data_IF_118245531425
#
_entry.id   IF_118245531425
#
_cell.length_a   1.000
_cell.length_b   1.000
_cell.length_c   1.000
_cell.angle_alpha   90.00
_cell.angle_beta   90.00
_cell.angle_gamma   90.00
#
_symmetry.space_group_name_H-M   'P 1'
#
loop_
_entity.id
_entity.type
_entity.pdbx_description
1 polymer ?
#
# COMPACT_ATOMS: atom_id res chain seq x y z
N UNK A 1 -9.93 11.83 -0.49
CA UNK A 1 -9.68 11.10 -1.34
C UNK A 1 -10.63 10.94 -2.93
N UNK A 2 -11.53 11.20 -3.57
CA UNK A 2 -12.42 10.89 -4.56
C UNK A 2 -11.59 10.25 -5.80
N UNK A 3 -12.38 9.38 -6.50
CA UNK A 3 -11.51 9.25 -8.08
C UNK A 3 -10.34 8.92 -8.47
N UNK A 4 -9.36 8.67 -7.73
CA UNK A 4 -8.00 8.06 -7.52
C UNK A 4 -7.58 9.59 -7.43
N UNK A 5 -7.99 10.61 -6.93
CA UNK A 5 -7.19 11.69 -6.45
C UNK A 5 -6.65 11.43 -5.35
N UNK A 6 -5.27 11.41 -4.97
CA UNK A 6 -4.10 11.82 -4.14
C UNK A 6 -4.34 13.62 -3.40
N UNK A 7 -4.85 13.47 -2.63
CA UNK A 7 -4.71 14.97 -1.68
C UNK A 7 -3.63 15.11 -0.95
N UNK A 8 -2.62 15.36 -0.91
CA UNK A 8 -1.50 15.82 0.39
C UNK A 8 -1.98 16.52 0.71
N UNK A 9 -2.40 16.68 2.51
CA UNK A 9 -2.92 17.73 3.31
C UNK A 9 -1.35 18.19 3.78
N UNK A 10 -1.18 18.74 3.35
CA UNK A 10 0.56 19.70 3.77
C UNK A 10 -0.19 20.85 4.48
N UNK A 11 -0.03 20.65 5.68
CA UNK A 11 -0.83 22.13 6.31
C UNK A 11 0.51 23.03 6.13
N UNK A 12 -0.01 24.24 5.79
CA UNK A 12 0.95 25.37 5.57
C UNK A 12 2.08 26.07 6.55
N UNK A 13 2.40 25.45 6.95
CA UNK A 13 3.27 25.17 8.29
C UNK A 13 4.42 25.00 7.94
N UNK A 14 4.67 23.78 6.82
CA UNK A 14 5.81 23.42 6.19
C UNK A 14 5.59 23.40 4.86
N UNK A 15 6.82 24.59 4.67
CA UNK A 15 6.95 24.90 3.31
C UNK A 15 7.72 23.53 2.28
N UNK A 16 7.02 22.90 1.48
CA UNK A 16 6.80 22.19 0.98
C UNK A 16 7.80 22.38 -0.47
N UNK A 17 9.11 22.16 -0.56
CA UNK A 17 9.89 22.67 -1.33
C UNK A 17 9.91 22.13 -2.27
N UNK A 18 10.12 20.48 -2.28
CA UNK A 18 10.24 19.80 -3.31
C UNK A 18 9.10 18.47 -3.29
N UNK A 19 8.05 18.07 -4.03
CA UNK A 19 7.14 17.07 -4.17
C UNK A 19 7.77 15.97 -4.77
N UNK A 20 8.46 14.70 -4.48
CA UNK A 20 8.18 13.46 -5.38
C UNK A 20 7.38 12.89 -5.38
N UNK A 21 6.72 12.22 -6.62
CA UNK A 21 5.77 11.22 -6.64
C UNK A 21 6.23 10.44 -7.56
N UNK A 22 6.23 8.75 -7.01
CA UNK A 22 7.20 7.64 -7.95
C UNK A 22 5.83 6.70 -8.33
N UNK A 23 5.91 6.55 -9.62
CA UNK A 23 5.34 5.21 -10.25
C UNK A 23 6.13 4.42 -9.52
N UNK A 24 4.93 2.99 -8.68
CA UNK A 24 6.35 2.04 -8.06
C UNK A 24 5.57 0.58 -9.23
N UNK A 25 4.51 0.77 -10.10
CA UNK A 25 4.08 -0.59 -9.91
C UNK A 25 3.04 -0.99 -10.60
N UNK A 26 2.56 -1.63 -11.17
CA UNK A 26 0.91 -1.71 -11.84
C UNK A 26 1.25 -3.53 -12.19
N UNK A 27 0.24 -4.29 -11.83
CA UNK A 27 0.11 -5.88 -11.39
C UNK A 27 -0.93 -5.78 -12.27
N UNK A 28 -1.28 -7.69 -11.98
CA UNK A 28 -2.93 -7.73 -12.96
C UNK A 28 -2.99 -9.01 -12.13
N UNK A 29 -4.23 -9.21 -11.45
CA UNK A 29 -5.51 -9.99 -11.38
C UNK A 29 -6.82 -10.34 -10.67
N UNK A 30 -7.34 -11.62 -11.01
CA UNK A 30 -8.75 -11.52 -10.70
C UNK A 30 -8.88 -11.24 -9.54
N UNK A 31 -9.16 -10.35 -8.69
CA UNK A 31 -9.56 -9.97 -7.18
C UNK A 31 -10.69 -9.97 -7.24
N UNK A 32 -11.59 -10.00 -7.83
CA UNK A 32 -13.14 -9.84 -7.79
C UNK A 32 -13.97 -11.01 -8.18
N UNK A 33 -13.52 -12.21 -8.69
CA UNK A 33 -14.01 -13.44 -9.17
C UNK A 33 -14.77 -13.47 -10.35
N UNK A 34 -14.66 -12.87 -11.13
CA UNK A 34 -15.27 -12.26 -12.47
C UNK A 34 -14.68 -12.79 -12.93
N UNK A 35 -13.48 -13.15 -13.37
CA UNK A 35 -12.62 -14.04 -13.97
C UNK A 35 -11.85 -12.69 -15.46
N UNK A 36 -12.04 -11.48 -15.06
CA UNK A 36 -11.05 -10.29 -15.40
C UNK A 36 -10.14 -9.86 -14.56
N UNK A 37 -9.12 -9.73 -14.98
CA UNK A 37 -7.77 -9.08 -13.99
C UNK A 37 -8.04 -7.56 -13.42
N UNK A 38 -8.28 -7.24 -11.92
CA UNK A 38 -7.88 -5.74 -11.86
C UNK A 38 -6.52 -5.58 -11.49
N UNK A 39 -6.21 -4.31 -11.90
CA UNK A 39 -5.24 -3.57 -12.02
C UNK A 39 -4.83 -3.19 -10.79
N UNK A 40 -3.76 -3.60 -10.10
CA UNK A 40 -3.05 -3.60 -8.88
C UNK A 40 -2.00 -2.21 -9.03
N UNK A 41 -2.39 -0.68 -8.63
CA UNK A 41 -1.57 0.15 -9.21
C UNK A 41 -0.91 0.56 -7.33
N UNK A 42 0.29 0.60 -7.25
CA UNK A 42 1.31 1.38 -6.40
C UNK A 42 2.12 2.60 -6.98
N UNK A 43 1.90 3.65 -5.71
CA UNK A 43 2.69 5.09 -6.26
C UNK A 43 3.36 5.26 -4.68
N UNK A 44 4.36 5.69 -4.83
CA UNK A 44 5.56 5.84 -3.79
C UNK A 44 6.34 6.96 -4.34
N UNK A 45 7.08 7.14 -3.48
CA UNK A 45 7.26 8.83 -3.47
C UNK A 45 6.57 9.61 -2.14
N UNK A 46 6.11 10.36 -3.14
CA UNK A 46 4.96 11.14 -1.75
C UNK A 46 5.64 11.75 -0.74
N UNK A 47 6.97 12.22 -0.70
CA UNK A 47 7.73 12.60 -0.23
C UNK A 47 8.26 13.98 0.46
N UNK A 48 8.54 14.01 1.82
CA UNK A 48 9.09 15.59 1.78
C UNK A 48 10.48 15.16 2.84
N UNK A 49 11.94 15.82 2.64
CA UNK A 49 12.92 15.43 3.19
C UNK A 49 13.37 14.39 3.86
N UNK A 50 12.21 13.83 4.91
CA UNK A 50 12.25 13.07 6.10
C UNK A 50 11.13 11.71 5.97
N UNK A 51 10.11 11.81 5.11
CA UNK A 51 8.93 11.48 5.26
C UNK A 51 8.98 10.65 3.88
N UNK A 52 8.02 9.79 3.54
CA UNK A 52 7.54 9.12 2.16
C UNK A 52 6.59 8.33 2.44
N UNK A 53 5.37 9.06 1.82
CA UNK A 53 3.97 8.00 1.92
C UNK A 53 3.78 6.83 0.62
N UNK A 54 2.87 6.17 0.66
CA UNK A 54 2.83 5.47 -0.93
C UNK A 54 1.41 5.44 -0.85
N UNK A 55 0.66 5.03 -1.98
CA UNK A 55 -0.55 4.80 -2.09
C UNK A 55 -1.01 2.99 -3.09
N UNK A 56 -2.25 2.69 -2.66
CA UNK A 56 -1.97 1.29 -4.09
C UNK A 56 -3.55 1.77 -4.08
N UNK A 57 -3.72 1.53 -5.39
CA UNK A 57 -5.03 1.36 -5.65
C UNK A 57 -5.64 0.25 -6.58
N UNK A 58 -6.71 -0.29 -6.88
CA UNK A 58 -7.10 -1.18 -7.33
C UNK A 58 -8.29 -0.86 -7.88
N UNK A 59 -8.31 -1.27 -9.76
CA UNK A 59 -8.88 -0.79 -10.47
C UNK A 59 -9.43 -1.81 -11.33
N UNK A 60 -10.51 -2.04 -11.57
CA UNK A 60 -11.54 -2.77 -12.67
C UNK A 60 -11.87 -2.04 -13.74
N UNK A 61 -11.32 -2.87 -15.15
CA UNK A 61 -12.45 -2.10 -16.50
C UNK A 61 -13.64 -2.92 -16.28
N UNK A 62 -14.27 -1.53 -16.91
CA UNK A 62 -15.81 -2.25 -17.36
C UNK A 62 -15.50 -1.79 -18.57
N UNK A 63 -15.77 -2.24 -19.64
CA UNK A 63 -15.53 -1.85 -21.32
C UNK A 63 -14.13 -1.10 -21.62
N UNK A 64 -14.41 0.01 -21.54
CA UNK A 64 -13.72 1.50 -21.80
C UNK A 64 -13.51 2.22 -20.42
N UNK A 65 -13.82 1.88 -19.57
CA UNK A 65 -14.68 2.59 -18.27
C UNK A 65 -13.38 1.95 -17.05
N UNK A 66 -12.48 2.63 -16.69
CA UNK A 66 -11.85 2.58 -15.15
C UNK A 66 -12.58 2.35 -14.40
N UNK A 67 -12.64 1.56 -13.38
CA UNK A 67 -13.72 2.14 -11.80
C UNK A 67 -12.40 1.80 -11.04
N UNK A 68 -12.11 2.98 -10.11
CA UNK A 68 -11.76 2.09 -8.86
C UNK A 68 -12.24 1.64 -7.65
N UNK A 69 -12.12 0.58 -7.59
CA UNK A 69 -12.86 -0.88 -6.48
C UNK A 69 -12.14 -0.12 -4.85
N UNK A 70 -10.46 0.14 -5.04
CA UNK A 70 -10.54 0.52 -3.91
C UNK A 70 -8.95 1.10 -3.38
N UNK A 71 -8.98 2.24 -2.62
CA UNK A 71 -7.66 2.56 -2.10
C UNK A 71 -7.10 2.61 -1.02
N UNK A 72 -5.79 2.44 -0.47
CA UNK A 72 -5.32 2.46 0.52
C UNK A 72 -4.16 3.15 0.77
N UNK A 73 -4.04 4.06 1.73
CA UNK A 73 -2.49 5.27 2.08
C UNK A 73 -1.57 4.14 2.99
N UNK A 74 -0.44 4.30 2.18
CA UNK A 74 0.71 3.51 3.46
C UNK A 74 0.96 4.93 4.44
N UNK A 75 1.75 4.38 5.25
CA UNK A 75 2.52 5.14 6.60
C UNK A 75 3.53 5.90 5.92
N UNK A 76 5.11 6.28 6.71
CA UNK A 76 6.46 6.13 6.09
C UNK A 76 7.00 5.03 6.58
N UNK A 77 8.46 4.80 5.82
CA UNK A 77 9.19 3.85 5.78
C UNK A 77 9.10 2.95 7.51
N UNK A 78 9.47 4.42 7.95
CA UNK A 78 9.16 3.44 9.95
C UNK A 78 8.17 3.26 10.38
N UNK A 79 6.91 3.74 9.39
CA UNK A 79 5.41 3.64 10.59
C UNK A 79 4.44 3.46 9.36
N UNK A 80 4.25 2.56 9.24
CA UNK A 80 2.61 2.18 8.37
C UNK A 80 3.47 1.91 6.96
N UNK A 81 4.57 2.30 6.29
CA UNK A 81 5.21 1.83 5.37
C UNK A 81 5.09 0.67 4.41
N UNK A 82 4.69 0.38 2.91
CA UNK A 82 5.00 -0.58 2.01
C UNK A 82 5.85 -1.87 2.49
N UNK A 83 5.93 -2.48 2.79
CA UNK A 83 6.93 -3.54 2.72
C UNK A 83 6.73 -4.69 1.45
N UNK A 84 5.25 -5.23 1.66
CA UNK A 84 4.91 -5.90 -0.09
C UNK A 84 3.41 -5.80 -0.12
N UNK A 85 3.49 -6.37 -1.03
CA UNK A 85 1.82 -6.32 -1.79
C UNK A 85 1.95 -7.78 -2.53
N UNK A 86 1.09 -8.58 -2.44
CA UNK A 86 1.13 -9.89 -3.35
C UNK A 86 -0.63 -10.14 -3.59
N UNK A 87 -1.08 -11.20 -4.43
CA UNK A 87 -2.46 -12.10 -4.30
C UNK A 87 -2.20 -13.21 -3.72
N UNK A 88 -2.98 -13.99 -2.91
CA UNK A 88 -2.58 -15.25 -2.48
C UNK A 88 -3.86 -15.98 -2.35
N UNK A 89 -4.52 -17.30 -3.18
CA UNK A 89 -5.62 -17.83 -2.61
C UNK A 89 -6.92 -16.52 -3.63
N UNK A 90 -6.70 -15.20 -4.12
CA UNK A 90 -7.74 -14.79 -4.63
C UNK A 90 -7.62 -13.68 -3.97
N UNK A 91 -6.99 -13.62 -2.02
CA UNK A 91 -6.72 -12.11 -1.30
C UNK A 91 -5.71 -11.58 -1.78
N UNK A 92 -6.15 -9.99 -1.71
CA UNK A 92 -5.05 -9.18 -1.87
C UNK A 92 -4.39 -8.98 -0.38
N UNK A 93 -3.29 -9.46 -0.06
CA UNK A 93 -2.47 -9.20 1.05
C UNK A 93 -1.13 -8.23 1.20
N UNK A 94 -1.59 -7.14 1.69
CA UNK A 94 -0.73 -6.32 2.17
C UNK A 94 0.17 -6.82 3.45
N UNK A 95 1.23 -5.98 3.51
CA UNK A 95 2.37 -5.79 4.38
C UNK A 95 2.61 -4.59 4.61
N UNK A 96 2.29 -3.83 5.98
CA UNK A 96 2.99 -2.38 6.05
C UNK A 96 3.90 -3.16 7.31
N UNK A 97 5.08 -1.86 7.33
CA UNK A 97 6.04 -1.83 8.89
C UNK A 97 4.95 -1.15 9.82
N UNK A 98 5.54 -1.89 11.24
CA UNK A 98 5.05 -1.04 12.08
C UNK A 98 6.06 -0.69 13.11
N UNK A 99 5.65 -0.37 13.77
CA UNK A 99 6.33 0.43 14.31
C UNK A 99 5.81 0.23 15.68
N UNK A 100 6.73 -0.22 16.71
CA UNK A 100 6.58 -0.51 18.66
C UNK A 100 6.71 0.85 19.13
N UNK A 101 5.40 1.90 19.12
CA UNK A 101 5.56 3.37 19.35
C UNK A 101 5.64 3.12 21.21
N UNK A 102 5.64 2.01 21.43
CA UNK A 102 5.89 1.75 23.03
C UNK A 102 7.33 1.30 23.75
N UNK A 103 8.07 1.34 22.19
CA UNK A 103 9.70 0.85 22.67
C UNK A 103 10.17 2.18 21.81
N UNK A 104 10.98 2.48 22.48
CA UNK A 104 12.27 3.46 21.66
C UNK A 104 13.11 2.41 20.40
N UNK A 105 12.49 2.29 19.96
CA UNK A 105 13.13 1.90 18.26
C UNK A 105 13.16 2.70 17.15
N UNK A 106 14.41 3.14 17.18
CA UNK A 106 14.86 4.01 16.13
C UNK A 106 14.03 3.76 14.87
N UNK A 107 13.56 5.24 14.22
CA UNK A 107 12.61 5.49 12.59
C UNK A 107 13.18 4.37 11.50
N UNK A 108 14.70 3.91 11.68
CA UNK A 108 15.25 3.27 10.72
C UNK A 108 14.90 1.39 10.33
N UNK A 109 14.90 1.09 11.58
CA UNK A 109 14.79 -0.28 12.12
C UNK A 109 13.63 -1.29 12.25
N UNK A 110 11.95 -0.97 11.58
CA UNK A 110 11.09 -1.69 12.44
C UNK A 110 11.62 -3.13 12.02
N UNK A 111 10.91 -3.15 13.27
CA UNK A 111 11.11 -4.95 14.36
C UNK A 111 9.74 -5.76 13.92
N UNK A 112 9.07 -4.97 13.26
CA UNK A 112 7.49 -5.82 13.08
C UNK A 112 7.11 -5.39 11.88
N UNK A 113 6.00 -6.11 11.48
CA UNK A 113 5.11 -5.58 10.31
C UNK A 113 3.71 -6.34 10.60
N UNK A 114 2.96 -5.20 9.71
CA UNK A 114 1.26 -5.65 9.79
C UNK A 114 1.13 -6.69 8.46
N UNK A 115 0.87 -7.71 8.41
CA UNK A 115 0.12 -8.62 7.39
C UNK A 115 -1.35 -8.08 7.95
N UNK A 116 -2.11 -7.67 6.50
CA UNK A 116 -3.55 -7.39 6.25
C UNK A 116 -3.92 -8.72 4.89
N UNK A 117 -4.99 -9.40 5.61
CA UNK A 117 -5.12 -9.55 4.23
C UNK A 117 -6.85 -9.37 3.63
N UNK A 118 -6.91 -9.17 2.77
CA UNK A 118 -8.49 -8.21 2.25
C UNK A 118 -9.13 -8.78 1.15
N UNK A 119 -10.36 -9.48 0.91
CA UNK A 119 -10.96 -9.97 0.35
C UNK A 119 -12.34 -9.37 -0.31
N UNK A 120 -12.40 -9.08 -1.94
CA UNK A 120 -13.94 -8.50 -2.64
C UNK A 120 -15.42 -9.59 -1.82
N UNK A 121 -15.83 -8.44 -1.31
CA UNK A 121 -17.59 -8.81 -1.00
C UNK A 121 -18.49 -8.77 -2.29
N UNK A 122 -17.81 -8.62 -3.13
CA UNK A 122 -18.94 -8.28 -4.26
C UNK A 122 -19.07 -6.78 -3.94
N UNK A 123 -18.91 -5.75 -3.18
CA UNK A 123 -19.39 -4.10 -2.76
C UNK A 123 -17.88 -3.62 -2.97
N UNK A 124 -17.03 -4.32 -2.27
CA UNK A 124 -16.00 -3.80 -1.51
C UNK A 124 -14.58 -4.93 -0.92
N UNK A 125 -13.71 -4.09 -0.61
CA UNK A 125 -12.34 -5.02 0.19
C UNK A 125 -12.26 -4.92 1.14
N UNK A 126 -12.97 -6.04 2.11
CA UNK A 126 -12.81 -6.14 3.65
C UNK A 126 -11.67 -6.86 4.24
N UNK A 127 -10.65 -6.02 5.30
CA UNK A 127 -9.70 -7.03 5.48
C UNK A 127 -10.59 -8.38 6.78
N UNK A 128 -10.13 -9.49 5.75
CA UNK A 128 -10.80 -11.04 6.80
C UNK A 128 -9.10 -11.55 7.37
N UNK A 129 -7.91 -10.98 7.49
CA UNK A 129 -7.41 -11.54 8.90
C UNK A 129 -6.34 -10.45 8.66
N UNK A 130 -5.82 -10.18 10.18
CA UNK A 130 -4.88 -9.01 10.53
C UNK A 130 -4.09 -9.55 11.71
N UNK A 131 -2.82 -9.67 11.24
CA UNK A 131 -1.40 -10.30 11.93
C UNK A 131 -0.18 -9.15 12.15
N UNK A 132 0.48 -9.05 13.32
CA UNK A 132 1.41 -8.69 13.69
C UNK A 132 2.86 -9.41 13.57
N UNK A 133 4.06 -9.94 12.95
CA UNK A 133 4.72 -10.54 12.50
C UNK A 133 6.09 -9.85 12.43
N UNK A 134 7.26 -10.92 13.17
CA UNK A 134 8.70 -10.52 13.55
C UNK A 134 9.32 -9.40 11.82
N UNK A 135 9.53 -8.88 11.48
CA UNK A 135 10.60 -7.87 11.01
C UNK A 135 12.44 -8.66 10.67
N UNK A 136 12.33 -9.97 10.13
CA UNK A 136 13.50 -10.30 10.37
C UNK A 136 14.68 -9.72 9.47
N UNK A 137 14.52 -8.73 8.74
CA UNK A 137 15.16 -7.73 8.13
C UNK A 137 15.39 -6.63 9.03
N UNK A 138 17.00 -6.09 8.83
CA UNK A 138 17.48 -5.12 9.89
C UNK A 138 16.98 -3.74 9.65
N UNK A 139 16.14 -3.61 8.26
CA UNK A 139 15.90 -1.87 7.96
C UNK A 139 14.54 -1.97 7.19
N UNK A 140 14.00 -1.14 7.04
CA UNK A 140 12.78 -1.20 6.42
C UNK A 140 12.90 -1.19 4.69
N UNK A 141 13.07 -2.45 4.07
CA UNK A 141 13.38 -2.52 2.99
C UNK A 141 12.01 -3.01 2.04
N UNK A 142 11.56 -2.65 0.84
CA UNK A 142 10.12 -2.86 0.27
C UNK A 142 10.92 -4.04 -0.64
N UNK A 143 9.59 -5.02 -0.70
CA UNK A 143 10.41 -6.56 -1.05
C UNK A 143 9.73 -6.74 -2.47
N UNK A 144 9.04 -5.75 -2.93
CA UNK A 144 8.47 -5.73 -4.22
C UNK A 144 7.08 -6.21 -4.25
N UNK A 145 6.58 -6.25 -5.52
CA UNK A 145 5.16 -6.32 -6.54
C UNK A 145 4.74 -7.82 -6.16
N UNK A 146 3.57 -7.96 -6.51
CA UNK A 146 3.54 -9.73 -7.01
C UNK A 146 4.30 -9.55 -8.67
N UNK A 147 5.00 -11.03 -8.78
CA UNK A 147 4.89 -11.17 -9.84
C UNK A 147 3.93 -12.36 -10.83
N UNK A 148 3.11 -11.55 -11.94
CA UNK A 148 2.34 -12.42 -12.09
C UNK A 148 3.18 -13.70 -12.71
N UNK A 149 2.39 -15.29 -11.92
CA UNK A 149 2.95 -16.42 -12.03
C UNK A 149 2.11 -16.97 -13.24
#
# INVERSE_FOLDING_TARGET
MKDGEFQIDATLARKIENLWITFGNASYSDLTGDGSDEAIVTIGGIETFNSGTGCIFIYQMNGSVLKLLWKHETGDRAAGGLRSIRVTDGDLVVEQYDMDLKKETGLCCPKRYVRTSYRWTGKEFRAISREILPNEFENAKFLGYPSNS
#
